data_IF_865422709983
#
_entry.id   IF_865422709983
#
_cell.length_a   1.000
_cell.length_b   1.000
_cell.length_c   1.000
_cell.angle_alpha   90.00
_cell.angle_beta   90.00
_cell.angle_gamma   90.00
#
_symmetry.space_group_name_H-M   'P 1'
#
loop_
_entity.id
_entity.type
_entity.pdbx_description
1 polymer ?
#
# COMPACT_ATOMS: atom_id res chain seq x y z
N UNK A 1 -20.18 -32.05 45.20
CA UNK A 1 -20.24 -31.48 43.98
C UNK A 1 -20.02 -30.59 43.05
N UNK A 2 -20.08 -29.33 43.72
CA UNK A 2 -20.53 -28.23 43.72
C UNK A 2 -19.58 -27.58 43.84
N UNK A 3 -18.42 -27.44 44.84
CA UNK A 3 -17.10 -26.79 44.82
C UNK A 3 -16.16 -27.21 43.91
N UNK A 4 -16.10 -28.46 43.22
CA UNK A 4 -15.73 -28.77 41.60
C UNK A 4 -15.68 -28.00 41.00
N UNK A 5 -17.10 -27.96 40.48
CA UNK A 5 -17.62 -27.21 39.76
C UNK A 5 -17.40 -25.39 39.50
N UNK A 6 -17.08 -24.98 40.89
CA UNK A 6 -16.68 -23.67 41.02
C UNK A 6 -15.60 -23.86 40.51
N UNK A 7 -14.89 -24.68 40.75
CA UNK A 7 -13.43 -24.32 40.83
C UNK A 7 -12.89 -24.82 39.47
N UNK A 8 -13.37 -25.10 38.63
CA UNK A 8 -13.21 -25.74 37.28
C UNK A 8 -13.70 -24.13 36.24
N UNK A 9 -14.67 -23.86 36.75
CA UNK A 9 -15.53 -22.24 36.34
C UNK A 9 -14.43 -20.86 36.43
N UNK A 10 -13.84 -21.14 37.61
CA UNK A 10 -13.02 -20.10 37.96
C UNK A 10 -11.97 -20.11 37.14
N UNK A 11 -11.46 -21.26 36.44
CA UNK A 11 -10.35 -21.89 36.50
C UNK A 11 -10.19 -21.45 34.42
N UNK A 12 -11.18 -21.25 33.98
CA UNK A 12 -11.35 -20.76 32.74
C UNK A 12 -11.46 -19.45 32.54
N UNK A 13 -11.96 -18.62 33.22
CA UNK A 13 -12.25 -17.05 33.38
C UNK A 13 -10.80 -16.54 33.21
N UNK A 14 -9.65 -16.68 34.05
CA UNK A 14 -7.88 -16.93 33.85
C UNK A 14 -7.39 -17.18 32.55
N UNK A 15 -7.52 -17.51 31.32
CA UNK A 15 -7.12 -18.34 30.64
C UNK A 15 -7.72 -16.83 29.11
N UNK A 16 -8.37 -16.34 29.41
CA UNK A 16 -8.32 -14.94 28.42
C UNK A 16 -7.49 -14.21 29.04
N UNK A 17 -6.20 -14.57 29.30
CA UNK A 17 -5.11 -12.99 28.88
C UNK A 17 -5.21 -12.64 27.95
N UNK A 18 -6.09 -12.14 26.89
CA UNK A 18 -6.11 -11.32 26.21
C UNK A 18 -4.93 -10.45 25.86
N UNK A 19 -4.29 -10.47 24.96
CA UNK A 19 -3.21 -9.07 24.86
C UNK A 19 -4.00 -7.91 24.94
N UNK A 20 -4.48 -7.44 25.91
CA UNK A 20 -5.05 -6.00 25.84
C UNK A 20 -3.36 -5.26 26.08
N UNK A 21 -3.64 -4.89 24.34
CA UNK A 21 -2.14 -3.97 23.91
C UNK A 21 -2.28 -2.59 24.91
N UNK A 22 -1.30 -3.12 25.29
CA UNK A 22 -1.12 -1.62 26.45
C UNK A 22 -0.85 -0.53 25.27
N UNK A 23 -1.64 0.04 25.23
CA UNK A 23 -2.40 1.22 24.71
C UNK A 23 -1.28 2.27 25.97
N UNK A 24 0.44 2.66 25.57
CA UNK A 24 0.78 3.96 26.47
C UNK A 24 0.56 4.55 26.30
N UNK A 25 -0.66 5.23 27.02
CA UNK A 25 -1.26 6.32 27.02
C UNK A 25 0.11 7.62 28.13
N UNK A 26 1.06 7.87 27.70
CA UNK A 26 2.57 8.14 28.45
C UNK A 26 3.59 8.44 27.82
N UNK A 27 3.24 9.26 26.22
CA UNK A 27 4.41 10.15 26.08
C UNK A 27 4.10 11.89 25.15
N UNK A 28 3.96 13.03 25.95
CA UNK A 28 3.30 13.54 24.87
C UNK A 28 4.78 14.55 23.97
N UNK A 29 4.37 13.58 22.77
CA UNK A 29 4.93 13.86 21.72
C UNK A 29 3.67 14.23 20.23
N UNK A 30 3.89 15.75 20.20
CA UNK A 30 2.26 15.95 19.32
C UNK A 30 2.68 15.55 18.00
N UNK A 31 2.56 14.45 17.91
CA UNK A 31 2.68 13.57 16.59
C UNK A 31 0.86 13.86 16.20
N UNK A 32 1.20 15.03 15.03
CA UNK A 32 -0.42 15.05 14.25
C UNK A 32 -0.50 13.57 13.77
N UNK A 33 -1.01 12.71 14.07
CA UNK A 33 -1.52 11.65 14.21
C UNK A 33 -3.01 12.00 12.76
N UNK A 34 -2.68 11.76 11.50
CA UNK A 34 -3.43 11.94 10.19
C UNK A 34 -3.88 10.23 10.46
N UNK A 35 -5.45 10.60 10.68
CA UNK A 35 -6.86 9.42 11.01
C UNK A 35 -7.31 9.41 9.50
N UNK A 36 -7.22 8.12 8.72
CA UNK A 36 -8.00 7.95 7.22
C UNK A 36 -9.58 7.36 7.79
N UNK A 37 -10.06 8.43 7.57
CA UNK A 37 -12.00 8.09 8.22
C UNK A 37 -12.78 7.73 7.11
N UNK A 38 -11.91 7.23 5.80
CA UNK A 38 -13.03 6.18 4.88
C UNK A 38 -13.60 5.05 5.77
N UNK A 39 -14.84 5.33 5.09
CA UNK A 39 -16.01 3.96 5.01
C UNK A 39 -15.57 2.74 4.66
N UNK A 40 -15.49 1.89 5.22
CA UNK A 40 -15.38 0.25 4.11
C UNK A 40 -15.84 0.44 2.90
N UNK A 41 -17.47 1.14 2.78
CA UNK A 41 -17.68 1.06 1.50
C UNK A 41 -16.48 2.29 0.70
N UNK A 42 -16.16 2.98 0.67
CA UNK A 42 -15.31 3.82 0.02
C UNK A 42 -13.63 2.81 -0.26
N UNK A 43 -13.22 2.42 1.36
CA UNK A 43 -12.13 1.13 0.87
C UNK A 43 -12.24 -0.20 -0.28
N UNK A 44 -14.16 -0.75 -0.27
CA UNK A 44 -13.86 -1.76 -0.92
C UNK A 44 -14.26 -1.17 -2.19
N UNK A 45 -14.36 0.01 -2.81
CA UNK A 45 -14.37 0.75 -3.93
C UNK A 45 -13.13 1.06 -4.63
N UNK A 46 -12.20 1.24 -3.90
CA UNK A 46 -10.98 1.43 -3.97
C UNK A 46 -10.49 0.37 -4.75
N UNK A 47 -10.52 -1.15 -3.65
CA UNK A 47 -10.06 -1.85 -3.94
C UNK A 47 -10.73 -2.65 -5.13
N UNK A 48 -11.93 -2.43 -5.43
CA UNK A 48 -12.60 -2.59 -6.68
C UNK A 48 -11.78 -2.19 -8.27
N UNK A 49 -11.70 -1.05 -7.95
CA UNK A 49 -11.21 -0.40 -8.92
C UNK A 49 -9.51 -0.73 -9.51
N UNK A 50 -8.96 -1.08 -8.14
CA UNK A 50 -7.48 -1.82 -8.40
C UNK A 50 -7.28 -3.47 -8.73
N UNK A 51 -8.61 -4.37 -8.16
CA UNK A 51 -9.04 -5.34 -9.03
C UNK A 51 -9.16 -5.43 -10.33
N UNK A 52 -10.25 -4.65 -10.61
CA UNK A 52 -11.16 -4.26 -12.61
C UNK A 52 -9.45 -3.99 -12.99
N UNK A 53 -8.68 -2.88 -12.71
CA UNK A 53 -7.45 -2.64 -13.49
C UNK A 53 -6.20 -3.75 -13.28
N UNK A 54 -6.19 -4.49 -12.41
CA UNK A 54 -5.11 -5.27 -12.53
C UNK A 54 -6.09 -6.91 -13.84
N UNK A 55 -7.24 -6.75 -13.28
CA UNK A 55 -8.00 -7.89 -14.50
C UNK A 55 -8.17 -7.65 -16.03
N UNK A 56 -7.71 -6.54 -16.28
CA UNK A 56 -7.63 -5.69 -17.69
C UNK A 56 -6.18 -6.38 -18.01
N UNK A 57 -5.32 -6.26 -17.39
CA UNK A 57 -3.95 -6.84 -17.90
C UNK A 57 -3.66 -8.18 -18.41
N UNK A 58 -4.56 -8.96 -18.16
CA UNK A 58 -5.08 -10.43 -18.34
C UNK A 58 -5.98 -11.06 -19.63
N UNK A 59 -6.54 -9.83 -20.61
CA UNK A 59 -7.33 -9.70 -21.18
C UNK A 59 -6.71 -9.03 -22.42
N UNK A 60 -7.09 -9.70 -23.82
CA UNK A 60 -6.81 -9.21 -25.14
C UNK A 60 -7.60 -7.63 -25.26
N UNK A 61 -6.15 -6.69 -25.83
CA UNK A 61 -5.21 -6.98 -26.75
C UNK A 61 -3.66 -6.70 -25.02
N UNK A 62 -3.98 -6.59 -24.00
CA UNK A 62 -2.87 -5.77 -22.55
C UNK A 62 -2.20 -7.17 -22.41
N UNK A 63 -3.14 -8.45 -22.70
CA UNK A 63 -2.05 -9.85 -22.13
C UNK A 63 -1.11 -9.67 -23.05
N UNK A 64 0.39 -9.78 -21.95
CA UNK A 64 2.09 -10.15 -22.49
C UNK A 64 1.71 -8.91 -22.84
N UNK A 65 1.66 -7.47 -23.46
CA UNK A 65 1.72 -6.50 -23.79
C UNK A 65 2.06 -5.36 -22.69
N UNK A 66 1.04 -5.28 -21.55
CA UNK A 66 1.23 -4.75 -20.24
C UNK A 66 1.14 -5.78 -18.85
N UNK A 67 1.75 -5.07 -18.01
CA UNK A 67 2.02 -5.63 -16.54
C UNK A 67 2.08 -4.45 -16.03
N UNK A 68 0.78 -4.09 -15.56
CA UNK A 68 0.44 -2.73 -14.31
C UNK A 68 -0.43 -3.36 -13.35
N UNK A 69 0.20 -2.94 -12.55
CA UNK A 69 -0.56 -2.92 -10.98
C UNK A 69 -1.28 -1.54 -10.32
N UNK A 70 -2.15 -1.08 -10.00
CA UNK A 70 -2.82 0.08 -9.69
C UNK A 70 -2.96 0.31 -7.89
N UNK A 71 -2.79 0.99 -7.73
CA UNK A 71 -2.78 1.71 -6.30
C UNK A 71 -4.42 3.04 -6.25
N UNK A 72 -5.51 2.92 -5.60
CA UNK A 72 -6.42 3.39 -5.57
C UNK A 72 -6.82 4.15 -4.34
N UNK A 73 -7.06 5.56 -4.25
CA UNK A 73 -7.46 6.39 -2.85
C UNK A 73 -8.76 7.14 -3.34
N UNK A 74 -9.60 7.18 -2.92
CA UNK A 74 -10.98 8.11 -2.95
C UNK A 74 -11.34 8.21 -4.41
N UNK A 75 -11.30 7.11 -5.49
CA UNK A 75 -11.51 7.08 -7.16
C UNK A 75 -9.54 7.88 -7.78
N UNK A 76 -8.80 8.22 -6.86
CA UNK A 76 -7.38 8.34 -7.10
C UNK A 76 -6.76 7.59 -7.91
N UNK A 77 -6.19 7.42 -8.73
CA UNK A 77 -5.29 6.08 -8.97
C UNK A 77 -3.93 6.35 -9.55
N UNK A 78 -3.13 5.34 -9.39
CA UNK A 78 -1.34 5.49 -9.73
C UNK A 78 -1.77 4.60 -10.14
N UNK A 79 -1.02 3.91 -11.78
CA UNK A 79 -0.69 2.93 -12.41
C UNK A 79 0.59 3.16 -12.54
N UNK A 80 1.30 1.91 -11.88
CA UNK A 80 2.54 1.42 -11.99
C UNK A 80 2.85 0.10 -12.98
N UNK A 81 4.30 0.33 -13.58
CA UNK A 81 4.54 -1.19 -13.86
C UNK A 81 5.28 -0.99 -15.58
N UNK A 82 4.88 -1.47 -16.38
CA UNK A 82 5.61 -1.41 -17.95
C UNK A 82 4.46 -1.73 -18.84
N UNK A 83 4.71 -1.25 -19.96
CA UNK A 83 4.30 -1.57 -21.42
C UNK A 83 4.47 -1.43 -22.01
N UNK A 84 5.03 -2.44 -23.59
CA UNK A 84 5.53 -2.64 -24.57
C UNK A 84 5.52 -1.48 -25.63
N UNK A 85 4.86 -0.47 -25.50
CA UNK A 85 4.94 0.46 -26.51
C UNK A 85 3.50 1.76 -25.83
N UNK A 86 4.01 2.55 -26.59
CA UNK A 86 3.27 4.07 -26.14
C UNK A 86 1.91 4.04 -26.86
N UNK A 87 1.60 3.54 -27.19
CA UNK A 87 0.21 2.96 -28.36
C UNK A 87 -0.68 2.18 -27.58
N UNK A 88 -0.37 1.21 -26.88
CA UNK A 88 -0.58 0.28 -26.32
C UNK A 88 -1.08 0.98 -24.78
N UNK A 89 -0.12 1.81 -23.99
CA UNK A 89 -0.03 2.43 -22.80
C UNK A 89 -1.25 2.96 -23.01
N UNK A 90 -0.99 4.22 -23.76
CA UNK A 90 -2.50 5.37 -23.88
C UNK A 90 -3.78 4.41 -23.86
N UNK A 91 -3.94 3.12 -24.87
CA UNK A 91 -5.38 2.20 -25.05
C UNK A 91 -5.45 2.07 -24.05
N UNK A 92 -4.42 1.09 -22.54
CA UNK A 92 -4.62 0.70 -21.71
C UNK A 92 -4.87 2.08 -20.59
N UNK A 93 -4.13 3.19 -20.56
CA UNK A 93 -4.60 4.04 -19.23
C UNK A 93 -6.43 4.89 -20.01
N UNK A 94 -6.55 4.55 -21.24
CA UNK A 94 -7.63 5.48 -21.55
C UNK A 94 -8.71 4.29 -21.17
N UNK A 95 -8.75 3.03 -21.31
CA UNK A 95 -9.84 1.79 -20.40
C UNK A 95 -9.73 1.99 -18.72
N UNK A 96 -8.38 2.11 -18.42
CA UNK A 96 -8.54 2.79 -17.01
C UNK A 96 -9.56 3.63 -16.40
N UNK A 97 -9.58 4.27 -17.41
CA UNK A 97 -9.98 5.98 -16.83
C UNK A 97 -11.67 5.28 -17.04
N UNK A 98 -12.37 4.62 -17.61
CA UNK A 98 -13.56 3.91 -17.90
C UNK A 98 -13.89 3.20 -16.92
N UNK A 99 -12.71 2.73 -15.76
CA UNK A 99 -13.42 1.83 -14.85
C UNK A 99 -14.47 2.63 -13.82
N UNK A 100 -15.20 2.04 -13.14
CA UNK A 100 -16.10 2.92 -12.32
C UNK A 100 -15.50 3.10 -10.98
N UNK A 101 -15.64 4.60 -10.95
CA UNK A 101 -15.04 4.80 -9.48
C UNK A 101 -14.26 5.84 -9.69
N UNK A 102 -13.27 5.82 -10.58
CA UNK A 102 -12.15 6.48 -10.91
C UNK A 102 -12.47 7.64 -11.01
N UNK A 103 -11.70 8.80 -10.81
CA UNK A 103 -11.85 10.36 -10.67
C UNK A 103 -10.47 10.37 -11.48
N UNK A 104 -9.40 10.23 -11.13
CA UNK A 104 -8.42 10.58 -11.80
C UNK A 104 -7.24 9.72 -11.56
N UNK A 105 -6.21 9.56 -12.52
CA UNK A 105 -5.28 8.82 -12.74
C UNK A 105 -3.94 9.25 -13.25
N UNK A 106 -2.84 9.23 -12.66
CA UNK A 106 -1.25 9.46 -12.42
C UNK A 106 -0.53 8.27 -13.08
N UNK A 107 -0.66 8.39 -14.37
CA UNK A 107 0.32 7.50 -14.96
C UNK A 107 1.69 7.26 -14.71
N UNK A 108 2.03 6.16 -14.21
CA UNK A 108 3.60 6.08 -13.62
C UNK A 108 4.23 5.05 -14.63
N UNK A 109 3.64 4.07 -15.64
CA UNK A 109 3.87 2.86 -15.94
C UNK A 109 4.70 3.31 -16.97
N UNK A 110 5.94 2.65 -17.44
CA UNK A 110 7.43 2.62 -18.36
C UNK A 110 7.49 2.17 -19.46
N UNK A 111 7.10 2.63 -20.73
CA UNK A 111 7.37 2.17 -22.47
C UNK A 111 8.62 1.09 -22.08
N UNK A 112 8.58 -0.11 -21.92
CA UNK A 112 9.42 -0.84 -21.85
C UNK A 112 9.29 -2.45 -22.13
N UNK A 113 9.97 -3.02 -21.96
CA UNK A 113 9.46 -4.69 -21.77
C UNK A 113 9.28 -5.10 -20.40
N UNK A 114 8.06 -5.92 -20.02
CA UNK A 114 7.71 -6.25 -18.81
C UNK A 114 9.36 -7.02 -17.84
N UNK A 115 9.40 -6.75 -16.66
CA UNK A 115 10.39 -7.34 -15.96
C UNK A 115 10.41 -8.91 -15.95
N UNK A 116 11.24 -9.17 -16.06
CA UNK A 116 11.78 -10.58 -15.62
C UNK A 116 11.42 -11.15 -13.92
N UNK A 117 11.23 -12.24 -13.90
CA UNK A 117 10.98 -12.80 -12.83
C UNK A 117 11.92 -13.04 -11.58
N UNK A 118 13.36 -12.38 -12.06
CA UNK A 118 14.50 -12.06 -11.11
C UNK A 118 14.70 -10.63 -10.81
N UNK A 119 14.31 -9.88 -11.58
CA UNK A 119 13.84 -8.08 -11.07
C UNK A 119 12.53 -8.13 -10.36
N UNK A 120 11.34 -9.21 -10.86
CA UNK A 120 10.27 -9.16 -9.80
C UNK A 120 11.06 -9.36 -8.60
N UNK A 121 11.76 -10.48 -8.19
CA UNK A 121 11.66 -11.11 -6.90
C UNK A 121 12.77 -9.57 -6.50
N UNK A 122 13.68 -9.31 -7.03
CA UNK A 122 14.63 -8.15 -6.51
C UNK A 122 13.62 -7.09 -6.07
N UNK A 123 12.55 -6.64 -6.59
CA UNK A 123 11.58 -5.53 -6.19
C UNK A 123 10.65 -6.16 -4.95
N UNK A 124 10.60 -7.05 -4.80
CA UNK A 124 9.89 -7.71 -3.60
C UNK A 124 10.97 -7.67 -2.49
N UNK A 125 12.54 -8.06 -2.47
CA UNK A 125 13.10 -7.80 -1.49
C UNK A 125 13.41 -6.33 -1.05
N UNK A 126 13.66 -5.30 -2.34
CA UNK A 126 13.11 -4.02 -2.11
C UNK A 126 12.17 -3.13 -1.13
N UNK A 127 10.94 -3.92 -1.29
CA UNK A 127 9.43 -3.98 -0.94
C UNK A 127 9.64 -3.95 1.07
N UNK A 128 10.46 -5.65 0.74
CA UNK A 128 10.49 -5.87 2.27
C UNK A 128 11.22 -5.27 2.72
N UNK A 129 12.65 -5.12 2.72
CA UNK A 129 13.44 -3.81 3.12
C UNK A 129 12.98 -2.21 3.23
N UNK A 130 12.52 -2.29 2.55
CA UNK A 130 11.71 -0.45 3.28
C UNK A 130 10.19 -1.08 4.26
N UNK A 131 9.89 -1.45 4.07
CA UNK A 131 8.60 -1.93 4.70
C UNK A 131 8.77 -2.26 5.63
N UNK A 132 10.31 -2.92 6.42
CA UNK A 132 11.02 -3.07 7.67
C UNK A 132 11.70 -1.48 8.04
N UNK A 133 12.23 -1.01 7.53
CA UNK A 133 12.78 0.27 7.55
C UNK A 133 11.69 1.10 8.28
N UNK A 134 10.68 1.23 7.75
CA UNK A 134 9.63 2.00 7.84
C UNK A 134 8.94 1.89 9.53
N UNK A 135 8.45 0.48 9.08
CA UNK A 135 8.08 -0.05 10.60
C UNK A 135 8.45 0.25 12.05
N UNK A 136 9.80 -0.15 11.99
CA UNK A 136 11.25 0.16 12.98
C UNK A 136 11.37 1.55 13.12
N UNK A 137 10.99 2.69 12.45
CA UNK A 137 10.60 4.50 12.83
C UNK A 137 9.52 4.18 13.47
N UNK A 138 10.00 4.77 15.09
CA UNK A 138 8.84 5.22 15.81
C UNK A 138 7.84 5.96 15.44
N UNK A 139 8.43 7.07 14.86
CA UNK A 139 7.39 8.42 14.23
C UNK A 139 6.47 7.54 12.84
N UNK A 140 7.00 6.17 12.44
CA UNK A 140 6.23 5.90 11.36
C UNK A 140 5.39 4.73 11.18
N UNK A 141 5.72 3.53 12.51
CA UNK A 141 5.36 2.55 12.93
C UNK A 141 3.91 2.17 13.16
N UNK A 142 3.08 3.48 13.83
CA UNK A 142 1.52 3.36 13.06
C UNK A 142 1.26 3.88 12.29
N UNK A 143 1.69 4.83 11.22
CA UNK A 143 1.23 5.40 10.15
C UNK A 143 1.56 4.17 8.86
N UNK A 144 -0.14 4.26 8.43
CA UNK A 144 -0.34 3.15 7.25
C UNK A 144 0.11 4.04 5.84
N UNK A 145 1.33 2.86 5.64
CA UNK A 145 2.07 3.59 4.29
C UNK A 145 1.81 2.37 3.23
N UNK A 146 1.14 2.18 2.29
CA UNK A 146 1.34 1.25 1.32
C UNK A 146 3.01 1.27 0.26
N UNK A 147 3.69 0.51 0.27
CA UNK A 147 4.55 0.28 -0.24
C UNK A 147 4.87 -0.63 -1.72
N UNK A 148 4.99 -0.13 -2.86
CA UNK A 148 5.15 -0.91 -4.27
C UNK A 148 6.39 -0.59 -4.79
N UNK A 149 7.11 -1.66 -5.14
CA UNK A 149 8.56 -1.72 -5.73
C UNK A 149 8.02 -1.90 -7.66
N UNK A 150 8.52 -1.27 -8.50
CA UNK A 150 8.32 -1.64 -9.60
C UNK A 150 9.88 -0.42 -10.15
N UNK A 151 10.78 -2.09 -10.73
CA UNK A 151 11.93 -1.88 -11.36
C UNK A 151 13.21 -1.02 -10.32
N UNK A 152 12.80 -1.15 -9.21
CA UNK A 152 13.79 -0.87 -8.38
C UNK A 152 13.29 0.94 -7.72
N UNK A 153 11.76 1.17 -8.79
CA UNK A 153 11.05 2.50 -8.28
C UNK A 153 10.31 1.98 -7.04
N UNK A 154 10.42 3.00 -5.77
CA UNK A 154 9.37 2.81 -5.03
C UNK A 154 8.45 3.93 -5.05
N UNK A 155 7.31 3.29 -4.99
CA UNK A 155 5.91 4.13 -4.78
C UNK A 155 5.44 3.96 -3.26
N UNK A 156 5.95 5.03 -2.57
CA UNK A 156 4.96 5.06 -1.04
C UNK A 156 3.12 6.27 -0.70
N UNK A 157 2.38 5.43 -1.04
CA UNK A 157 1.21 5.78 -0.92
C UNK A 157 0.29 5.44 0.36
N UNK A 158 -0.90 6.46 0.79
CA UNK A 158 -1.79 6.06 1.93
C UNK A 158 -1.73 7.60 2.04
N UNK A 159 -2.60 7.59 3.12
CA UNK A 159 -3.33 9.12 3.78
C UNK A 159 -2.05 9.48 5.14
N UNK A 160 -1.51 10.20 4.62
CA UNK A 160 -0.29 10.84 6.28
C UNK A 160 -0.34 12.76 5.85
N UNK A 161 0.28 13.10 7.17
CA UNK A 161 0.62 14.20 6.84
C UNK A 161 2.13 14.93 6.40
N UNK A 162 2.19 15.65 5.69
CA UNK A 162 3.25 16.03 4.83
C UNK A 162 4.93 15.75 5.38
N UNK A 163 4.85 15.79 6.71
CA UNK A 163 5.75 15.36 7.41
C UNK A 163 6.09 14.18 7.85
N UNK A 164 5.45 13.35 8.03
CA UNK A 164 5.34 12.04 7.31
C UNK A 164 5.42 11.51 6.29
N UNK A 165 4.98 11.90 5.21
CA UNK A 165 5.68 11.66 4.07
C UNK A 165 7.33 12.22 3.41
N UNK A 166 7.49 13.26 3.99
CA UNK A 166 8.73 13.81 3.83
C UNK A 166 9.76 12.49 4.53
N UNK A 167 9.65 12.12 5.87
CA UNK A 167 10.20 11.83 6.72
C UNK A 167 9.93 9.80 6.08
N UNK A 168 9.28 9.40 5.49
CA UNK A 168 8.96 8.04 5.03
C UNK A 168 9.94 7.96 3.63
N UNK A 169 9.69 9.15 2.71
CA UNK A 169 10.86 9.64 1.70
C UNK A 169 12.38 9.37 1.30
N UNK A 170 12.73 10.09 3.39
CA UNK A 170 14.21 10.29 3.65
C UNK A 170 14.64 8.58 3.98
N UNK A 171 13.45 7.69 4.74
CA UNK A 171 13.80 6.66 5.26
C UNK A 171 14.02 5.69 3.69
N UNK A 172 13.29 5.89 3.17
CA UNK A 172 13.32 4.50 2.08
C UNK A 172 14.14 4.95 0.88
N UNK A 173 15.04 6.31 0.54
CA UNK A 173 15.45 6.58 -0.28
C UNK A 173 17.23 5.84 -0.05
N UNK A 174 17.11 5.71 1.76
CA UNK A 174 18.56 5.26 1.59
C UNK A 174 18.23 3.77 2.18
N UNK A 175 17.77 2.49 1.26
CA UNK A 175 17.40 1.30 1.75
C UNK A 175 17.69 0.96 0.29
N UNK A 176 19.43 -0.12 0.44
CA UNK A 176 20.06 -0.53 -0.66
C UNK A 176 18.88 -1.25 -1.83
N UNK A 177 19.42 -0.60 -3.31
CA UNK A 177 18.79 -0.96 -3.72
C UNK A 177 17.47 -0.59 -4.64
N UNK A 178 17.13 0.68 -4.05
CA UNK A 178 16.22 1.52 -4.02
C UNK A 178 16.89 3.34 -5.18
N UNK A 179 16.15 2.89 -6.54
CA UNK A 179 16.65 3.82 -7.65
C UNK A 179 15.83 5.27 -7.55
N UNK A 180 14.88 4.98 -7.05
CA UNK A 180 13.59 5.96 -7.15
C UNK A 180 12.46 6.23 -6.47
N UNK A 181 12.10 7.33 -5.12
CA UNK A 181 11.44 7.48 -4.55
C UNK A 181 10.10 8.21 -5.14
N UNK A 182 8.71 7.36 -5.11
CA UNK A 182 7.59 8.20 -5.95
C UNK A 182 6.66 8.48 -4.32
N UNK A 183 6.92 9.60 -3.93
CA UNK A 183 5.70 10.14 -3.14
C UNK A 183 4.25 10.01 -3.68
N UNK A 184 3.33 9.38 -3.43
CA UNK A 184 2.05 9.15 -4.65
C UNK A 184 1.05 9.03 -3.00
N UNK A 185 1.45 10.10 -2.07
CA UNK A 185 0.23 9.98 -0.96
C UNK A 185 -0.94 11.01 -0.73
N UNK A 186 -1.65 11.23 -0.33
CA UNK A 186 -2.83 11.78 0.04
C UNK A 186 -2.35 12.46 1.12
N UNK A 187 -2.77 13.96 1.50
CA UNK A 187 -2.70 14.48 2.18
C UNK A 187 -3.23 15.04 3.40
N UNK A 188 -3.52 15.00 4.75
CA UNK A 188 -4.33 15.16 5.42
C UNK A 188 -3.35 15.98 6.27
N UNK A 189 -3.72 17.85 6.66
CA UNK A 189 -3.18 18.96 7.10
C UNK A 189 -4.07 19.27 7.67
#
# INVERSE_FOLDING_TARGET
MNLIKALLIATLVMSTSGCVGLFVAGAATTVSVVTDNRTTKEIWNDNNIEFEIAGMTNKAPYRGNVRATASSYNGIVVLMGQANTQQILNEFEAQARKTPGVTQIHNQIRVQQPLSIGEISHDSWITTKVKSALLTNEELSTVKIKVITEGGEVFLLGYVSRAHADLAAEITRNVSGVKQVIKAFQYGD
#
